data_IF_765232208172
#
_entry.id   IF_765232208172
#
_cell.length_a   1.000
_cell.length_b   1.000
_cell.length_c   1.000
_cell.angle_alpha   90.00
_cell.angle_beta   90.00
_cell.angle_gamma   90.00
#
_symmetry.space_group_name_H-M   'P 1'
#
loop_
_entity.id
_entity.type
_entity.pdbx_description
1 polymer ?
#
# COMPACT_ATOMS: atom_id res chain seq x y z
N UNK A 1 -21.52 45.87 51.79
CA UNK A 1 -21.02 45.99 50.48
C UNK A 1 -19.91 45.20 49.97
N UNK A 2 -19.81 44.04 50.74
CA UNK A 2 -18.63 42.98 50.60
C UNK A 2 -18.58 41.74 49.27
N UNK A 3 -19.93 41.60 49.15
CA UNK A 3 -20.45 40.39 48.69
C UNK A 3 -20.20 40.76 46.72
N UNK A 4 -20.55 41.99 46.28
CA UNK A 4 -20.16 42.13 44.56
C UNK A 4 -18.90 41.57 44.28
N UNK A 5 -17.89 42.36 45.54
CA UNK A 5 -16.34 41.75 45.02
C UNK A 5 -16.02 40.66 44.78
N UNK A 6 -16.75 39.35 45.67
CA UNK A 6 -16.14 38.31 45.34
C UNK A 6 -16.71 37.42 44.00
N UNK A 7 -17.68 37.82 43.89
CA UNK A 7 -18.38 37.52 42.04
C UNK A 7 -17.91 37.80 41.20
N UNK A 8 -17.09 39.23 41.32
CA UNK A 8 -16.66 39.83 40.65
C UNK A 8 -15.18 39.12 40.13
N UNK A 9 -14.53 38.87 41.27
CA UNK A 9 -13.18 37.92 41.55
C UNK A 9 -13.50 36.36 40.77
N UNK A 10 -14.68 35.97 41.10
CA UNK A 10 -14.83 34.61 40.45
C UNK A 10 -14.80 34.34 39.10
N UNK A 11 -15.63 35.36 39.05
CA UNK A 11 -15.72 35.49 37.12
C UNK A 11 -14.88 35.99 36.80
N UNK A 12 -13.42 36.95 37.49
CA UNK A 12 -12.19 37.43 36.14
C UNK A 12 -11.27 36.14 36.60
N UNK A 13 -11.42 35.13 37.86
CA UNK A 13 -10.78 34.05 38.40
C UNK A 13 -10.56 33.35 37.00
N UNK A 14 -12.19 33.16 36.24
CA UNK A 14 -12.63 32.14 35.75
C UNK A 14 -12.27 32.67 34.06
N UNK A 15 -12.22 33.38 33.89
CA UNK A 15 -11.83 34.46 32.67
C UNK A 15 -10.05 34.11 32.54
N UNK A 16 -9.52 35.05 33.55
CA UNK A 16 -7.86 34.62 33.02
C UNK A 16 -7.32 33.35 33.59
N UNK A 17 -8.22 32.52 34.13
CA UNK A 17 -7.85 31.15 33.93
C UNK A 17 -7.10 30.41 32.96
N UNK A 18 -7.48 31.18 31.93
CA UNK A 18 -7.17 30.78 30.80
C UNK A 18 -5.83 31.51 30.35
N UNK A 19 -5.35 32.33 30.61
CA UNK A 19 -4.00 33.42 30.70
C UNK A 19 -2.84 32.81 32.16
N UNK A 20 -1.80 33.36 31.62
CA UNK A 20 -0.80 32.68 32.65
C UNK A 20 -0.85 33.83 33.58
N UNK A 21 -1.79 34.38 33.92
CA UNK A 21 -1.49 35.52 34.85
C UNK A 21 -2.82 35.17 36.28
N UNK A 22 -2.46 33.75 36.55
CA UNK A 22 -3.69 33.17 37.71
C UNK A 22 -2.64 33.30 38.88
N UNK A 23 -1.17 33.50 38.69
CA UNK A 23 -0.87 33.72 39.83
C UNK A 23 -0.78 35.07 40.49
N UNK A 24 -0.54 35.99 39.64
CA UNK A 24 -0.68 37.30 39.72
C UNK A 24 -1.93 37.87 40.12
N UNK A 25 -3.07 37.14 39.25
CA UNK A 25 -4.29 38.16 40.32
C UNK A 25 -4.81 37.14 41.80
N UNK A 26 -4.47 36.08 41.91
CA UNK A 26 -4.90 35.77 43.21
C UNK A 26 -3.99 36.15 43.89
N UNK A 27 -2.11 36.20 43.76
CA UNK A 27 -1.36 37.18 45.28
C UNK A 27 -2.28 38.67 44.91
N UNK A 28 -2.50 39.37 44.11
CA UNK A 28 -2.79 40.94 44.15
C UNK A 28 -4.71 40.79 44.90
N UNK A 29 -5.23 39.98 45.02
CA UNK A 29 -6.83 39.91 45.23
C UNK A 29 -6.36 39.18 46.93
N UNK A 30 -5.80 38.95 47.05
CA UNK A 30 -5.32 37.88 48.42
C UNK A 30 -4.90 39.54 49.13
N UNK A 31 -3.42 39.98 48.70
CA UNK A 31 -3.51 41.57 49.20
C UNK A 31 -4.27 42.57 49.51
N UNK A 32 -5.44 42.70 48.55
CA UNK A 32 -6.40 43.53 48.77
C UNK A 32 -7.44 43.20 49.54
N UNK A 33 -8.06 41.58 49.56
CA UNK A 33 -8.91 41.40 50.74
C UNK A 33 -8.60 41.01 52.10
N UNK A 34 -6.95 41.14 52.44
CA UNK A 34 -6.61 40.76 53.76
C UNK A 34 -5.48 42.09 54.07
N UNK A 35 -5.88 43.14 53.22
CA UNK A 35 -5.00 44.40 53.49
C UNK A 35 -3.84 44.12 53.77
N UNK A 36 -3.21 43.17 53.49
CA UNK A 36 -1.38 42.93 53.60
C UNK A 36 -1.25 43.63 53.24
N UNK A 37 0.63 44.11 52.99
CA UNK A 37 1.56 44.85 52.96
C UNK A 37 2.10 44.01 51.87
N UNK A 38 2.07 43.12 51.87
CA UNK A 38 3.15 42.35 50.93
C UNK A 38 2.63 40.70 50.74
N UNK A 39 2.23 39.81 49.75
CA UNK A 39 2.15 38.82 49.40
C UNK A 39 3.13 37.84 48.30
N UNK A 40 3.02 36.68 48.76
CA UNK A 40 3.81 35.76 47.67
C UNK A 40 3.38 34.58 47.33
N UNK A 41 3.82 33.88 46.14
CA UNK A 41 3.10 32.43 45.56
C UNK A 41 4.40 31.55 45.97
N UNK A 42 4.20 30.23 45.80
CA UNK A 42 5.33 29.54 45.62
C UNK A 42 4.97 28.45 45.36
N UNK A 43 5.49 27.56 44.40
CA UNK A 43 5.26 26.66 43.88
C UNK A 43 5.83 25.66 45.38
N UNK A 44 5.28 24.02 45.50
CA UNK A 44 5.66 23.33 46.60
C UNK A 44 7.31 23.00 46.04
N UNK A 45 7.82 22.99 47.35
CA UNK A 45 9.49 22.26 47.48
C UNK A 45 10.26 23.69 46.36
N UNK A 46 9.85 24.52 46.24
CA UNK A 46 10.75 26.04 46.03
C UNK A 46 10.91 26.79 47.42
N UNK A 47 12.66 27.25 46.93
CA UNK A 47 12.83 28.26 47.88
C UNK A 47 12.95 29.56 47.79
N UNK A 48 12.61 30.26 46.08
CA UNK A 48 12.67 31.01 45.53
C UNK A 48 11.11 31.40 45.47
N UNK A 49 10.59 32.84 45.82
CA UNK A 49 8.57 32.91 45.04
C UNK A 49 8.74 32.73 43.65
N UNK A 50 7.71 32.11 43.19
CA UNK A 50 7.00 32.33 41.75
C UNK A 50 6.80 33.47 41.29
N UNK A 51 6.23 34.52 42.71
CA UNK A 51 5.72 35.72 42.39
C UNK A 51 5.77 36.55 43.83
N UNK A 52 5.97 37.68 43.86
CA UNK A 52 5.74 38.39 45.22
C UNK A 52 5.27 39.74 44.59
N UNK A 53 4.54 40.78 45.59
CA UNK A 53 3.76 41.56 45.45
C UNK A 53 4.02 42.63 46.66
N UNK A 54 3.99 43.66 45.91
CA UNK A 54 3.43 44.57 47.15
C UNK A 54 1.97 44.80 47.03
N UNK A 55 1.83 45.66 48.16
CA UNK A 55 -0.07 46.40 48.12
C UNK A 55 -0.31 47.42 47.07
N UNK A 56 0.60 47.71 46.07
CA UNK A 56 0.68 48.28 44.44
C UNK A 56 0.15 47.77 43.91
N UNK A 57 0.53 46.51 43.98
CA UNK A 57 0.11 45.30 42.65
C UNK A 57 2.01 44.85 41.75
N UNK A 58 3.12 45.96 42.41
CA UNK A 58 4.33 45.99 42.00
C UNK A 58 5.22 44.23 42.46
N UNK A 59 6.25 43.80 41.43
CA UNK A 59 6.79 42.84 41.86
C UNK A 59 7.71 43.15 42.96
N UNK A 60 8.21 42.84 44.17
CA UNK A 60 8.99 42.86 45.04
C UNK A 60 9.88 41.68 45.43
N UNK A 61 11.22 42.16 45.89
CA UNK A 61 12.52 40.83 46.03
C UNK A 61 11.73 40.71 47.88
N UNK A 62 11.10 40.95 48.28
CA UNK A 62 10.59 41.23 49.53
C UNK A 62 10.42 40.14 50.66
N UNK A 63 10.28 38.80 50.11
CA UNK A 63 10.32 37.92 50.57
C UNK A 63 11.08 36.90 50.95
N UNK A 64 12.11 37.31 51.84
CA UNK A 64 13.72 36.39 52.04
C UNK A 64 13.55 34.38 51.38
N UNK A 65 14.47 33.50 50.97
CA UNK A 65 14.29 32.02 50.96
C UNK A 65 14.02 31.41 52.02
N UNK A 66 14.43 32.28 53.45
CA UNK A 66 14.48 31.77 54.45
C UNK A 66 13.26 31.84 55.17
N UNK A 67 12.66 33.09 54.80
CA UNK A 67 10.79 33.09 55.56
C UNK A 67 9.84 32.74 54.88
N UNK A 68 10.07 31.92 54.33
CA UNK A 68 8.97 31.18 54.10
C UNK A 68 9.30 29.60 54.73
N UNK A 69 8.21 28.92 55.05
CA UNK A 69 9.00 27.54 56.25
C UNK A 69 8.26 26.42 54.90
N UNK A 70 9.43 26.02 55.33
CA UNK A 70 9.85 24.49 53.95
C UNK A 70 8.88 23.69 54.00
N UNK A 71 7.55 23.62 54.23
CA UNK A 71 6.51 22.49 54.21
C UNK A 71 5.20 23.24 54.82
N UNK A 72 4.02 22.46 54.48
CA UNK A 72 2.64 22.61 54.52
C UNK A 72 2.58 22.39 56.27
N UNK A 73 3.18 21.89 57.18
CA UNK A 73 3.57 22.15 58.53
C UNK A 73 2.88 23.13 59.20
N UNK A 74 3.66 24.14 58.49
CA UNK A 74 3.97 25.71 59.58
C UNK A 74 2.44 26.23 59.20
N UNK A 75 1.66 25.86 59.40
CA UNK A 75 0.37 26.49 59.19
C UNK A 75 -0.11 27.51 60.35
N UNK A 76 0.22 28.79 59.79
CA UNK A 76 -0.02 29.98 61.57
C UNK A 76 0.30 31.20 61.17
N UNK A 77 -0.22 31.95 62.19
CA UNK A 77 0.37 34.08 62.30
C UNK A 77 1.70 33.22 62.97
N UNK A 78 2.70 33.70 62.31
CA UNK A 78 4.01 33.84 62.89
C UNK A 78 4.55 35.59 62.36
N UNK A 79 5.30 35.86 63.47
CA UNK A 79 6.55 37.00 63.18
C UNK A 79 7.65 36.68 62.40
N UNK A 80 7.68 37.56 61.51
CA UNK A 80 9.41 37.33 60.67
C UNK A 80 10.68 38.38 61.84
N UNK A 81 11.99 38.18 60.83
CA UNK A 81 12.54 38.75 62.12
C UNK A 81 12.30 40.72 62.24
N UNK A 82 11.82 41.17 61.22
CA UNK A 82 11.50 42.46 61.45
C UNK A 82 10.02 42.79 62.12
N UNK A 83 9.55 41.69 62.88
CA UNK A 83 8.41 41.93 63.60
C UNK A 83 7.17 42.32 63.02
N UNK A 84 6.86 41.51 61.68
CA UNK A 84 6.06 41.81 60.59
C UNK A 84 5.37 40.45 61.11
N UNK A 85 3.70 40.28 60.74
CA UNK A 85 3.14 39.17 60.85
C UNK A 85 3.31 38.90 59.10
N UNK A 86 2.94 37.45 59.02
CA UNK A 86 2.86 36.39 58.25
C UNK A 86 2.19 35.38 58.84
N UNK A 87 1.24 35.79 57.46
CA UNK A 87 0.10 34.48 57.66
C UNK A 87 0.19 33.31 56.69
N UNK A 88 0.62 32.40 56.41
CA UNK A 88 0.56 31.47 55.54
C UNK A 88 -0.72 30.37 55.06
N UNK A 89 -1.36 30.23 54.11
CA UNK A 89 -2.19 29.58 53.34
C UNK A 89 -1.38 28.68 51.97
N UNK A 90 -1.73 27.08 51.80
CA UNK A 90 -1.70 26.21 51.10
C UNK A 90 -2.69 26.35 50.24
N UNK A 91 -2.57 26.61 49.10
CA UNK A 91 -3.03 26.05 47.76
C UNK A 91 -3.48 24.55 47.79
N UNK A 92 -4.74 23.75 48.73
CA UNK A 92 -4.63 22.60 48.24
C UNK A 92 -5.24 21.76 46.91
N UNK A 93 -5.42 21.41 46.16
CA UNK A 93 -5.75 21.25 45.19
C UNK A 93 -6.30 19.11 45.74
N UNK A 94 -7.02 18.84 44.56
CA UNK A 94 -7.48 17.21 44.47
C UNK A 94 -6.23 15.95 44.72
N UNK A 95 -5.04 16.82 44.36
CA UNK A 95 -3.76 16.12 44.18
C UNK A 95 -2.97 16.17 45.16
N UNK A 96 -2.99 17.02 45.95
CA UNK A 96 -2.14 17.37 47.12
C UNK A 96 -1.70 19.31 46.93
N UNK A 97 -1.01 19.90 47.76
CA UNK A 97 -0.35 20.82 47.49
C UNK A 97 -0.09 21.34 46.19
N UNK A 98 -0.95 22.11 45.90
CA UNK A 98 -0.15 22.83 44.49
C UNK A 98 0.86 23.96 44.43
N UNK A 99 0.85 25.08 45.75
CA UNK A 99 1.29 25.94 46.03
C UNK A 99 1.09 26.31 47.64
N UNK A 100 1.60 27.59 47.58
CA UNK A 100 1.70 28.18 49.19
C UNK A 100 1.78 29.58 49.10
N UNK A 101 0.65 30.36 49.28
CA UNK A 101 0.61 31.81 49.30
C UNK A 101 1.06 32.60 50.48
N UNK A 102 1.80 33.18 50.70
CA UNK A 102 2.21 33.83 52.03
C UNK A 102 2.01 35.39 51.95
N UNK A 103 1.54 35.91 53.26
CA UNK A 103 0.76 37.69 53.33
C UNK A 103 1.64 38.09 54.70
N UNK A 104 1.66 39.11 54.29
CA UNK A 104 2.39 40.02 55.52
C UNK A 104 2.07 40.94 55.88
N UNK A 105 1.66 41.23 56.99
CA UNK A 105 1.20 42.62 57.58
C UNK A 105 2.17 43.55 59.06
N UNK A 106 2.24 44.44 58.85
CA UNK A 106 2.56 44.81 60.35
C UNK A 106 1.32 44.24 61.54
N UNK A 107 0.26 44.34 61.17
CA UNK A 107 -0.85 44.18 62.75
C UNK A 107 -0.90 42.46 62.56
N UNK A 108 -1.15 41.97 63.39
CA UNK A 108 -2.01 40.31 63.33
C UNK A 108 -3.01 40.54 62.62
N UNK A 109 -3.22 39.44 61.84
CA UNK A 109 -4.37 39.13 60.68
C UNK A 109 -5.98 38.84 61.49
N UNK A 110 -7.08 39.23 61.03
CA UNK A 110 -8.10 39.11 61.82
C UNK A 110 -8.74 37.86 61.30
N UNK A 111 -9.69 36.90 62.15
CA UNK A 111 -10.28 36.08 61.82
C UNK A 111 -11.45 35.70 60.58
N UNK A 112 -12.14 36.78 59.88
CA UNK A 112 -12.12 37.07 58.82
C UNK A 112 -11.55 37.68 57.63
N UNK A 113 -10.13 37.90 57.80
CA UNK A 113 -9.58 38.40 56.60
C UNK A 113 -8.62 36.77 56.16
N UNK A 114 -8.13 35.78 57.77
CA UNK A 114 -7.96 34.69 57.42
C UNK A 114 -8.83 33.80 56.96
N UNK A 115 -10.13 33.98 57.20
CA UNK A 115 -11.24 33.38 56.40
C UNK A 115 -11.43 33.89 54.80
N UNK A 116 -11.28 35.02 54.22
CA UNK A 116 -11.33 35.67 53.40
C UNK A 116 -9.50 34.59 52.79
N UNK A 117 -9.03 34.65 52.76
CA UNK A 117 -7.84 33.75 52.17
C UNK A 117 -7.83 32.82 52.00
N UNK A 118 -8.37 32.25 52.76
CA UNK A 118 -8.74 30.22 53.28
C UNK A 118 -9.58 30.49 51.80
N UNK A 119 -10.63 30.81 51.69
CA UNK A 119 -11.68 30.96 50.25
C UNK A 119 -10.88 31.10 49.45
N UNK A 120 -10.16 32.03 49.36
CA UNK A 120 -9.44 32.71 47.57
C UNK A 120 -8.25 31.33 47.62
N UNK A 121 -7.42 30.77 48.72
CA UNK A 121 -6.60 29.76 48.30
C UNK A 121 -7.30 28.65 48.05
N UNK A 122 -8.50 28.62 48.47
CA UNK A 122 -9.31 27.51 48.17
C UNK A 122 -9.86 26.81 46.35
N UNK A 123 -10.61 28.26 46.64
CA UNK A 123 -11.00 28.73 44.87
C UNK A 123 -9.68 28.71 43.75
N UNK A 124 -8.31 29.41 44.39
CA UNK A 124 -7.56 29.07 43.09
C UNK A 124 -7.02 27.74 42.69
N UNK A 125 -6.92 27.00 44.24
CA UNK A 125 -6.53 25.78 44.21
C UNK A 125 -7.23 25.14 43.00
N UNK A 126 -8.77 24.81 43.16
CA UNK A 126 -9.38 24.25 42.24
C UNK A 126 -9.36 24.74 40.69
N UNK A 127 -9.17 25.64 40.49
CA UNK A 127 -8.91 26.40 39.00
C UNK A 127 -7.87 26.18 38.92
N UNK A 128 -6.53 25.93 39.47
CA UNK A 128 -5.41 25.32 38.86
C UNK A 128 -5.92 23.86 38.89
N UNK A 129 -6.47 23.43 39.54
CA UNK A 129 -6.45 21.57 38.94
C UNK A 129 -7.32 21.03 37.83
N UNK A 130 -8.48 22.26 37.62
CA UNK A 130 -9.29 22.48 36.09
C UNK A 130 -8.56 22.56 35.39
N UNK A 131 -7.70 23.38 35.25
CA UNK A 131 -6.51 23.78 34.47
C UNK A 131 -5.71 22.75 33.94
N UNK A 132 -5.07 22.29 34.90
CA UNK A 132 -4.10 20.82 34.52
C UNK A 132 -4.58 19.66 34.22
N UNK A 133 -6.27 19.31 34.27
CA UNK A 133 -7.19 18.27 33.86
C UNK A 133 -7.64 18.60 32.44
N UNK A 134 -7.87 19.79 32.47
CA UNK A 134 -7.95 20.38 30.80
C UNK A 134 -6.70 19.86 29.50
N UNK A 135 -5.73 20.47 30.30
CA UNK A 135 -4.37 19.81 29.47
C UNK A 135 -4.36 18.84 29.28
N UNK A 136 -4.20 17.71 30.19
CA UNK A 136 -4.61 16.44 30.18
C UNK A 136 -5.03 16.00 28.80
N UNK A 137 -6.38 16.47 29.27
CA UNK A 137 -7.76 15.99 27.93
C UNK A 137 -7.13 16.50 26.39
N UNK A 138 -6.46 17.67 27.07
CA UNK A 138 -6.37 18.40 25.43
C UNK A 138 -4.63 17.55 24.70
N UNK A 139 -3.89 17.40 25.48
CA UNK A 139 -2.84 16.25 25.08
C UNK A 139 -2.92 15.19 25.14
N UNK A 140 -4.11 14.64 25.54
CA UNK A 140 -4.74 12.83 25.03
C UNK A 140 -5.39 12.69 23.75
N UNK A 141 -6.38 14.39 23.64
CA UNK A 141 -6.61 14.22 22.38
C UNK A 141 -5.17 14.64 21.22
N UNK A 142 -4.86 15.30 21.24
CA UNK A 142 -3.60 15.69 20.35
C UNK A 142 -2.75 13.77 20.08
N UNK A 143 -2.71 13.27 21.56
CA UNK A 143 -1.91 12.08 20.92
C UNK A 143 -2.95 10.82 20.38
N UNK A 144 -4.13 10.86 20.62
CA UNK A 144 -5.78 10.36 19.83
C UNK A 144 -5.53 10.93 17.99
N UNK A 145 -5.67 12.02 18.25
CA UNK A 145 -5.36 12.60 16.61
C UNK A 145 -3.72 12.34 15.66
N UNK A 146 -2.88 12.12 16.36
CA UNK A 146 -1.62 11.32 15.86
C UNK A 146 -1.51 9.87 15.58
N UNK A 147 -2.07 9.21 16.69
CA UNK A 147 -2.53 8.12 16.33
C UNK A 147 -3.87 7.90 15.40
N UNK A 148 -4.92 8.27 14.78
CA UNK A 148 -5.67 8.84 14.04
C UNK A 148 -4.95 8.92 12.24
N UNK A 149 -4.16 9.76 12.47
CA UNK A 149 -2.66 10.02 11.37
C UNK A 149 -2.55 8.93 10.77
N UNK A 150 -1.70 8.11 11.98
CA UNK A 150 -0.83 7.22 11.64
C UNK A 150 -1.75 5.66 11.38
N UNK A 151 -3.19 5.54 11.75
CA UNK A 151 -3.99 4.62 10.99
C UNK A 151 -4.32 4.84 9.93
N UNK A 152 -4.69 6.37 9.06
CA UNK A 152 -5.40 6.86 8.19
C UNK A 152 -4.18 6.68 6.62
N UNK A 153 -2.90 6.99 6.90
CA UNK A 153 -1.63 6.00 6.46
C UNK A 153 -1.33 4.97 6.25
N UNK A 154 -1.53 3.86 6.97
CA UNK A 154 -1.48 2.59 7.06
C UNK A 154 -2.40 2.12 6.49
N UNK A 155 -4.06 2.48 6.11
CA UNK A 155 -4.77 2.23 5.92
C UNK A 155 -5.03 2.07 4.07
N UNK A 156 -3.76 3.83 3.84
CA UNK A 156 -3.78 4.11 2.32
C UNK A 156 -2.61 3.15 1.76
N UNK A 157 -1.74 2.91 2.43
CA UNK A 157 -0.68 1.98 2.25
C UNK A 157 -1.23 0.27 2.11
N UNK A 158 -2.39 -0.33 3.13
CA UNK A 158 -2.70 -1.54 2.67
C UNK A 158 -3.27 -1.00 0.91
N UNK A 159 -4.21 -0.18 1.03
CA UNK A 159 -5.03 -0.21 -0.46
C UNK A 159 -4.51 -0.16 -1.51
N UNK A 160 -3.15 0.35 -1.10
CA UNK A 160 -1.75 0.50 -2.37
C UNK A 160 -1.64 -1.00 -2.68
N UNK A 161 -1.08 -1.70 -1.83
CA UNK A 161 -1.02 -3.14 -1.83
C UNK A 161 -1.80 -4.26 -2.41
N UNK A 162 -3.37 -4.01 -1.93
CA UNK A 162 -4.09 -4.77 -2.40
C UNK A 162 -4.45 -4.23 -3.84
N UNK A 163 -4.39 -3.36 -4.31
CA UNK A 163 -3.93 -3.20 -5.59
C UNK A 163 -2.80 -3.37 -6.76
N UNK A 164 -1.61 -3.53 -5.99
CA UNK A 164 -0.75 -4.71 -6.50
C UNK A 164 -0.82 -6.15 -6.72
N UNK A 165 -1.61 -6.19 -5.68
CA UNK A 165 -1.53 -7.67 -5.45
C UNK A 165 -2.93 -8.01 -7.11
N UNK A 166 -3.90 -7.25 -6.95
CA UNK A 166 -4.95 -7.33 -7.84
C UNK A 166 -4.32 -7.50 -9.40
N UNK A 167 -3.35 -6.31 -9.57
CA UNK A 167 -2.50 -6.68 -10.87
C UNK A 167 -1.98 -7.37 -11.09
N UNK A 168 -1.15 -8.13 -9.91
CA UNK A 168 -0.46 -9.26 -10.25
C UNK A 168 -1.11 -10.69 -10.57
N UNK A 169 -2.83 -10.78 -9.81
CA UNK A 169 -3.41 -11.91 -10.43
C UNK A 169 -3.75 -11.70 -11.90
N UNK A 170 -4.18 -10.19 -12.36
CA UNK A 170 -4.46 -10.05 -13.46
C UNK A 170 -3.48 -10.50 -14.71
N UNK A 171 -2.08 -10.18 -13.75
CA UNK A 171 -1.09 -10.58 -15.15
C UNK A 171 -0.75 -11.74 -15.02
N UNK A 172 -1.11 -13.00 -13.92
CA UNK A 172 -1.17 -14.57 -13.63
C UNK A 172 -1.86 -15.11 -14.82
N UNK A 173 -3.50 -14.31 -15.03
CA UNK A 173 -4.16 -15.13 -15.58
C UNK A 173 -3.58 -15.02 -17.20
N UNK A 174 -3.35 -13.72 -17.87
CA UNK A 174 -3.13 -13.45 -18.94
C UNK A 174 -2.01 -14.32 -19.69
N UNK A 175 -0.81 -14.53 -18.51
CA UNK A 175 0.21 -15.92 -18.32
C UNK A 175 -0.58 -17.12 -18.75
N UNK A 176 -1.33 -17.54 -18.30
CA UNK A 176 -2.03 -18.75 -17.85
C UNK A 176 -2.86 -19.07 -19.61
N UNK A 177 -3.36 -18.04 -19.81
CA UNK A 177 -4.34 -17.62 -21.65
C UNK A 177 -2.84 -18.01 -22.15
N UNK A 178 -1.75 -17.09 -22.47
CA UNK A 178 -0.98 -17.51 -23.28
C UNK A 178 -0.62 -18.80 -23.34
N UNK A 179 0.46 -19.56 -22.14
CA UNK A 179 0.04 -20.63 -22.07
C UNK A 179 -0.94 -21.68 -23.09
N UNK A 180 -2.04 -21.55 -22.62
CA UNK A 180 -2.92 -22.30 -23.02
C UNK A 180 -3.15 -22.07 -25.03
N UNK A 181 -2.56 -20.83 -25.25
CA UNK A 181 -2.72 -20.62 -26.57
C UNK A 181 -1.00 -21.73 -27.17
N UNK A 182 -0.34 -21.17 -26.61
CA UNK A 182 0.85 -21.91 -27.07
C UNK A 182 0.70 -23.75 -26.97
N UNK A 183 0.52 -24.35 -26.04
CA UNK A 183 0.08 -25.45 -26.67
C UNK A 183 -1.34 -25.60 -27.46
N UNK A 184 -2.03 -24.90 -27.57
CA UNK A 184 -2.76 -25.33 -28.98
C UNK A 184 -2.30 -25.12 -30.66
N UNK A 185 -1.51 -24.00 -30.50
CA UNK A 185 -0.21 -23.80 -31.31
C UNK A 185 0.67 -25.10 -31.88
N UNK A 186 1.34 -25.48 -30.76
CA UNK A 186 1.94 -26.45 -30.75
C UNK A 186 1.14 -28.01 -31.38
N UNK A 187 -0.02 -28.38 -30.83
CA UNK A 187 -0.90 -29.35 -31.79
C UNK A 187 -1.64 -28.86 -32.77
N UNK A 188 -1.42 -27.53 -33.49
CA UNK A 188 -1.59 -27.78 -34.75
C UNK A 188 -0.13 -27.90 -35.76
N UNK A 189 0.72 -27.58 -34.80
CA UNK A 189 2.24 -28.02 -35.92
C UNK A 189 2.07 -29.15 -35.61
N UNK A 190 1.86 -30.02 -34.61
CA UNK A 190 2.19 -31.29 -34.75
C UNK A 190 1.10 -31.94 -35.74
N UNK A 191 0.07 -31.49 -35.70
CA UNK A 191 -0.84 -32.12 -36.78
C UNK A 191 -0.62 -31.86 -38.44
N UNK A 192 0.00 -30.61 -38.30
CA UNK A 192 0.65 -29.88 -39.93
C UNK A 192 2.15 -30.98 -40.24
N UNK A 193 2.60 -31.51 -39.02
CA UNK A 193 3.57 -32.28 -39.13
C UNK A 193 3.43 -33.62 -39.91
N UNK A 194 2.08 -34.00 -38.72
CA UNK A 194 1.98 -35.51 -39.34
C UNK A 194 0.77 -35.32 -40.87
N UNK A 195 0.29 -34.36 -41.41
CA UNK A 195 0.02 -34.24 -42.77
C UNK A 195 1.29 -34.06 -43.96
N UNK A 196 2.08 -33.90 -43.46
CA UNK A 196 3.25 -33.37 -44.51
C UNK A 196 4.22 -34.99 -44.45
N UNK A 197 4.01 -35.51 -43.25
CA UNK A 197 4.44 -37.58 -43.20
C UNK A 197 3.63 -38.05 -44.28
N UNK A 198 2.24 -37.86 -44.29
CA UNK A 198 1.20 -38.45 -45.38
C UNK A 198 1.28 -37.93 -46.52
N UNK A 199 1.87 -36.61 -47.49
CA UNK A 199 1.91 -36.17 -48.41
C UNK A 199 3.62 -37.07 -48.83
N UNK A 200 4.18 -36.65 -47.86
CA UNK A 200 5.57 -37.73 -48.25
C UNK A 200 5.44 -38.94 -48.61
N UNK A 201 4.78 -39.82 -48.03
CA UNK A 201 4.21 -41.07 -48.18
C UNK A 201 3.39 -41.24 -49.83
N UNK A 202 2.21 -40.23 -49.93
CA UNK A 202 1.88 -40.33 -51.14
C UNK A 202 2.52 -40.00 -52.56
N UNK A 203 4.00 -38.75 -51.94
CA UNK A 203 4.49 -38.68 -53.16
C UNK A 203 5.09 -40.14 -53.51
N UNK A 204 6.01 -40.86 -52.63
CA UNK A 204 6.55 -41.99 -52.78
C UNK A 204 5.86 -42.95 -53.33
N UNK A 205 4.43 -43.14 -53.18
CA UNK A 205 3.65 -43.82 -53.97
C UNK A 205 3.41 -43.29 -55.83
N UNK A 206 3.11 -42.27 -55.42
CA UNK A 206 3.24 -41.71 -56.98
C UNK A 206 4.79 -42.31 -57.87
N UNK A 207 5.33 -42.28 -57.19
CA UNK A 207 6.72 -42.04 -58.41
C UNK A 207 6.81 -43.34 -58.36
N UNK A 208 6.53 -44.78 -57.35
CA UNK A 208 6.63 -46.48 -58.04
C UNK A 208 5.65 -45.88 -59.03
N UNK A 209 4.57 -46.00 -58.75
CA UNK A 209 3.40 -46.36 -59.84
C UNK A 209 3.93 -45.26 -61.27
N UNK A 210 4.47 -44.17 -61.25
CA UNK A 210 4.84 -43.71 -62.66
C UNK A 210 6.36 -44.28 -63.12
N UNK A 211 7.06 -45.29 -62.21
CA UNK A 211 7.89 -46.36 -62.56
C UNK A 211 7.10 -47.50 -63.25
N UNK A 212 6.17 -47.92 -62.57
CA UNK A 212 5.35 -48.70 -63.53
C UNK A 212 4.82 -48.81 -64.43
N UNK A 213 4.58 -47.41 -64.65
CA UNK A 213 3.89 -47.24 -66.35
C UNK A 213 4.58 -47.00 -67.08
N UNK A 214 5.95 -46.58 -66.63
CA UNK A 214 7.42 -46.41 -67.49
C UNK A 214 7.41 -47.74 -68.25
N UNK A 215 7.66 -48.68 -67.07
CA UNK A 215 8.27 -50.08 -67.58
C UNK A 215 6.54 -51.08 -68.48
N UNK A 216 5.64 -50.42 -68.04
CA UNK A 216 5.09 -50.93 -68.96
C UNK A 216 4.61 -50.48 -70.17
N UNK A 217 4.87 -49.00 -70.97
CA UNK A 217 5.34 -48.51 -71.93
C UNK A 217 6.72 -49.11 -72.84
N UNK A 218 8.00 -49.32 -71.58
CA UNK A 218 8.65 -50.23 -72.79
C UNK A 218 8.58 -51.53 -73.28
N UNK A 219 7.26 -52.35 -72.09
CA UNK A 219 6.83 -53.39 -72.57
C UNK A 219 6.22 -53.57 -73.93
N UNK A 220 4.91 -52.13 -73.91
CA UNK A 220 4.41 -52.00 -75.09
C UNK A 220 5.29 -51.23 -76.77
N UNK A 221 6.27 -51.01 -76.13
CA UNK A 221 7.47 -50.67 -77.80
C UNK A 221 7.94 -52.08 -77.98
N UNK A 222 8.74 -52.64 -77.22
CA UNK A 222 8.36 -53.83 -77.21
C UNK A 222 7.65 -55.11 -78.07
N UNK A 223 6.31 -54.96 -77.90
CA UNK A 223 5.53 -55.64 -77.92
C UNK A 223 4.93 -55.30 -79.71
N UNK A 224 5.18 -53.63 -79.58
CA UNK A 224 5.36 -53.33 -81.10
C UNK A 224 6.18 -53.62 -82.41
N UNK A 225 7.30 -53.76 -81.96
CA UNK A 225 8.20 -54.18 -82.68
C UNK A 225 8.58 -55.39 -83.05
N UNK A 226 8.21 -56.06 -82.25
CA UNK A 226 7.75 -57.60 -82.05
C UNK A 226 7.08 -57.85 -83.81
N UNK A 227 5.65 -57.63 -83.09
CA UNK A 227 4.52 -57.32 -83.94
C UNK A 227 5.08 -56.70 -85.35
N UNK A 228 5.77 -55.49 -85.54
CA UNK A 228 6.30 -55.63 -86.82
C UNK A 228 7.47 -56.36 -87.71
N UNK A 229 8.13 -56.90 -86.73
CA UNK A 229 9.41 -58.51 -87.37
C UNK A 229 8.19 -59.25 -88.07
N UNK A 230 7.05 -59.38 -87.22
CA UNK A 230 6.13 -60.63 -87.45
C UNK A 230 5.56 -60.09 -88.80
N UNK A 231 4.63 -59.08 -88.88
CA UNK A 231 4.50 -58.47 -90.25
C UNK A 231 5.42 -58.38 -91.39
N UNK A 232 6.53 -58.44 -91.18
CA UNK A 232 7.45 -58.29 -92.05
C UNK A 232 8.24 -59.99 -92.51
N UNK A 233 8.11 -60.99 -91.53
CA UNK A 233 8.25 -62.33 -91.45
C UNK A 233 7.14 -62.84 -92.55
N UNK A 234 5.47 -62.44 -92.39
CA UNK A 234 4.50 -62.57 -93.08
C UNK A 234 4.78 -62.12 -94.50
N UNK A 235 4.83 -60.85 -94.71
CA UNK A 235 5.36 -60.36 -96.25
C UNK A 235 6.47 -60.84 -96.76
N UNK A 236 7.13 -61.74 -96.29
CA UNK A 236 8.40 -62.51 -96.82
C UNK A 236 7.98 -63.76 -97.64
N UNK A 237 7.27 -64.28 -96.05
CA UNK A 237 6.86 -65.86 -96.60
C UNK A 237 5.80 -65.92 -97.93
N UNK A 238 4.79 -64.88 -97.63
CA UNK A 238 3.91 -64.16 -98.55
C UNK A 238 5.03 -64.21 -100.71
N UNK A 239 5.48 -63.51 -100.27
CA UNK A 239 6.32 -63.39 -101.32
C UNK A 239 7.30 -64.23 -101.80
N UNK A 240 7.53 -65.62 -101.12
CA UNK A 240 8.21 -66.68 -101.34
C UNK A 240 7.04 -67.73 -101.58
N UNK A 241 5.84 -68.23 -100.95
CA UNK A 241 4.96 -68.41 -101.48
C UNK A 241 4.69 -68.65 -103.03
N UNK A 242 4.69 -66.87 -103.47
CA UNK A 242 4.37 -66.33 -104.49
C UNK A 242 5.50 -66.65 -105.86
N UNK A 243 7.08 -66.74 -105.26
CA UNK A 243 7.80 -67.38 -105.80
C UNK A 243 7.51 -68.56 -106.48
N UNK A 244 7.43 -69.46 -105.08
CA UNK A 244 6.72 -71.05 -105.73
C UNK A 244 5.78 -71.23 -106.66
N UNK A 245 4.47 -70.62 -106.59
CA UNK A 245 3.62 -70.19 -107.67
C UNK A 245 4.31 -70.41 -108.93
N UNK A 246 5.02 -69.48 -109.17
CA UNK A 246 5.61 -68.89 -110.37
C UNK A 246 6.42 -70.14 -110.68
N UNK A 247 7.20 -70.86 -110.13
CA UNK A 247 7.59 -72.04 -110.18
C UNK A 247 6.92 -72.99 -110.92
N UNK A 248 5.78 -73.56 -110.11
CA UNK A 248 4.72 -74.42 -110.16
C UNK A 248 4.41 -73.80 -112.47
N UNK A 249 3.53 -72.98 -111.40
CA UNK A 249 3.73 -72.41 -113.42
C UNK A 249 4.16 -72.81 -114.37
N UNK A 250 5.83 -72.71 -114.19
CA UNK A 250 6.76 -72.74 -115.06
C UNK A 250 6.96 -74.04 -115.41
N UNK A 251 6.81 -74.71 -114.64
CA UNK A 251 7.13 -76.33 -114.56
C UNK A 251 5.76 -77.33 -115.24
N UNK A 252 5.17 -76.41 -114.87
CA UNK A 252 3.79 -76.85 -115.84
C UNK A 252 3.63 -76.53 -116.78
N UNK A 253 3.91 -75.22 -117.47
CA UNK A 253 4.15 -74.77 -119.32
C UNK A 253 5.60 -75.72 -119.47
N UNK A 254 6.26 -76.14 -118.73
CA UNK A 254 7.57 -77.15 -119.73
C UNK A 254 6.65 -77.64 -119.80
N UNK A 255 5.91 -78.72 -118.85
CA UNK A 255 5.04 -80.10 -119.10
C UNK A 255 4.60 -80.28 -120.53
N UNK A 256 3.78 -79.17 -120.58
CA UNK A 256 2.57 -78.65 -122.07
C UNK A 256 3.77 -78.21 -123.07
N UNK A 257 4.82 -77.83 -122.72
CA UNK A 257 6.03 -77.69 -124.29
C UNK A 257 6.44 -79.07 -124.63
N UNK A 258 6.49 -79.89 -123.48
CA UNK A 258 7.07 -81.62 -124.07
C UNK A 258 5.91 -81.93 -124.45
N UNK A 259 4.89 -81.75 -123.83
CA UNK A 259 3.49 -82.84 -124.56
C UNK A 259 3.54 -82.33 -126.01
N UNK A 260 3.49 -81.04 -126.16
CA UNK A 260 3.09 -80.51 -127.62
C UNK A 260 4.61 -80.84 -128.42
N UNK A 261 6.11 -81.02 -127.46
CA UNK A 261 7.12 -82.02 -128.83
C UNK A 261 6.98 -83.25 -128.82
N UNK A 262 5.86 -84.23 -128.21
CA UNK A 262 5.45 -85.44 -128.67
C UNK A 262 4.45 -85.68 -129.45
N UNK A 263 3.76 -84.24 -129.78
CA UNK A 263 3.01 -84.57 -130.68
C UNK A 263 3.17 -84.14 -131.78
N UNK A 264 4.43 -83.33 -132.22
CA UNK A 264 5.00 -82.94 -133.71
C UNK A 264 5.85 -83.62 -134.17
#
# INVERSE_FOLDING_TARGET
>A
MKWSTYNTFARRLVDDLSKETLPALLVATAIEATEAAEGCLRAPGMRVPMLAMDRTGRTCDSFAPEEAPAGPASLGAHQDADGRWVQIFPLRGFSGVVGVLALRRQEPFSPEQVQAAELLVAMAAMACDYRRSQERHERQLDAALELYDVYEQTQHQLMAEEKKVEVALGLYDLFEQTQQQLKAEEQKLEAALGLYDLYEEAQKKLKAEEEKVQVALGLYDLYEETQNQLTAEQAKLEAALGLYDLYEEAQNRLLEHEKGKQDA
#
